data_IF_462114427755
#
_entry.id   IF_462114427755
#
_cell.length_a   1.000
_cell.length_b   1.000
_cell.length_c   1.000
_cell.angle_alpha   90.00
_cell.angle_beta   90.00
_cell.angle_gamma   90.00
#
_symmetry.space_group_name_H-M   'P 1'
#
loop_
_entity.id
_entity.type
_entity.pdbx_description
1 polymer ?
#
# COMPACT_ATOMS: atom_id res chain seq x y z
N UNK A 1 -53.57 -48.06 70.06
CA UNK A 1 -52.48 -47.81 68.68
C UNK A 1 -52.55 -46.90 68.23
N UNK A 2 -51.31 -46.73 68.33
CA UNK A 2 -50.75 -45.45 67.80
C UNK A 2 -49.60 -45.29 67.35
N UNK A 3 -49.80 -45.07 65.91
CA UNK A 3 -48.97 -45.48 64.06
C UNK A 3 -47.99 -44.19 64.56
N UNK A 4 -47.14 -43.86 64.57
CA UNK A 4 -45.77 -42.72 64.48
C UNK A 4 -45.48 -42.90 63.27
N UNK A 5 -46.00 -41.98 62.21
CA UNK A 5 -45.07 -41.48 61.15
C UNK A 5 -44.07 -40.60 61.19
N UNK A 6 -42.86 -41.57 60.53
CA UNK A 6 -41.28 -40.49 60.04
C UNK A 6 -41.63 -40.25 58.56
N UNK A 7 -41.01 -38.56 59.10
CA UNK A 7 -40.86 -38.11 58.07
C UNK A 7 -39.63 -38.17 57.13
N UNK A 8 -39.64 -38.74 55.78
CA UNK A 8 -38.67 -38.75 54.96
C UNK A 8 -37.58 -37.63 54.30
N UNK A 9 -36.82 -37.43 54.69
CA UNK A 9 -35.71 -36.00 54.29
C UNK A 9 -35.17 -36.76 52.54
N UNK A 10 -35.65 -36.00 51.66
CA UNK A 10 -35.01 -36.32 50.63
C UNK A 10 -33.76 -35.37 50.52
N UNK A 11 -32.78 -35.72 50.60
CA UNK A 11 -31.63 -35.40 49.89
C UNK A 11 -31.41 -35.18 48.53
N UNK A 12 -31.64 -33.80 48.33
CA UNK A 12 -31.36 -32.91 46.45
C UNK A 12 -30.25 -32.92 46.55
N UNK A 13 -29.18 -33.89 46.01
CA UNK A 13 -27.98 -33.46 45.47
C UNK A 13 -28.18 -32.69 44.00
N UNK A 14 -27.70 -31.14 44.30
CA UNK A 14 -27.20 -30.26 43.28
C UNK A 14 -26.08 -31.03 42.57
N UNK A 15 -26.05 -31.52 41.28
CA UNK A 15 -24.76 -31.39 40.54
C UNK A 15 -24.84 -29.82 40.10
N UNK A 16 -23.45 -29.26 40.51
CA UNK A 16 -22.81 -28.51 39.87
C UNK A 16 -22.15 -29.02 38.45
N UNK A 17 -22.76 -28.67 37.35
CA UNK A 17 -22.46 -28.92 36.19
C UNK A 17 -21.24 -27.97 36.26
N UNK A 18 -20.00 -28.24 36.25
CA UNK A 18 -18.80 -27.38 35.74
C UNK A 18 -19.03 -27.21 34.46
N UNK A 19 -19.54 -26.33 33.62
CA UNK A 19 -19.49 -25.67 32.08
C UNK A 19 -17.93 -26.07 31.81
N UNK A 20 -17.65 -26.43 31.14
CA UNK A 20 -16.06 -27.13 30.82
C UNK A 20 -15.99 -25.34 29.90
N UNK A 21 -15.66 -24.27 30.20
CA UNK A 21 -15.65 -23.15 29.27
C UNK A 21 -14.79 -23.86 27.92
N UNK A 22 -15.20 -24.41 26.74
CA UNK A 22 -14.03 -24.38 25.53
C UNK A 22 -13.36 -23.36 25.12
N UNK A 23 -12.21 -23.81 25.06
CA UNK A 23 -11.20 -22.70 25.15
C UNK A 23 -11.48 -21.93 23.76
N UNK A 24 -11.26 -20.37 23.82
CA UNK A 24 -10.99 -19.75 22.90
C UNK A 24 -10.94 -20.01 21.83
N UNK A 25 -11.33 -20.08 20.27
CA UNK A 25 -10.56 -20.67 19.03
C UNK A 25 -9.63 -19.57 18.60
N UNK A 26 -9.39 -18.46 19.24
CA UNK A 26 -8.60 -17.39 19.34
C UNK A 26 -7.51 -17.22 20.20
N UNK A 27 -7.35 -18.14 20.80
CA UNK A 27 -5.92 -18.45 22.30
C UNK A 27 -4.81 -19.11 21.03
N UNK A 28 -4.97 -19.60 20.77
CA UNK A 28 -3.47 -20.45 19.64
C UNK A 28 -3.30 -19.42 18.41
N UNK A 29 -4.23 -18.78 17.63
CA UNK A 29 -3.52 -17.47 16.98
C UNK A 29 -3.29 -16.30 17.70
N UNK A 30 -3.84 -15.84 18.77
CA UNK A 30 -3.08 -15.22 19.81
C UNK A 30 -1.96 -15.21 20.26
N UNK A 31 -1.60 -16.76 20.96
CA UNK A 31 -0.18 -17.13 20.90
C UNK A 31 0.54 -17.11 19.94
N UNK A 32 0.28 -17.42 18.89
CA UNK A 32 1.03 -17.08 17.47
C UNK A 32 1.97 -16.31 17.56
N UNK A 33 0.58 -15.14 17.54
CA UNK A 33 1.14 -13.38 17.03
C UNK A 33 2.01 -13.48 18.40
N UNK A 34 1.91 -13.38 19.82
CA UNK A 34 2.71 -13.40 20.61
C UNK A 34 4.05 -14.26 20.14
N UNK A 35 4.00 -15.21 20.24
CA UNK A 35 5.57 -16.09 19.64
C UNK A 35 6.00 -15.47 18.83
N UNK A 36 5.63 -15.12 17.96
CA UNK A 36 6.14 -14.61 16.61
C UNK A 36 7.06 -12.75 16.74
N UNK A 37 6.14 -11.98 17.70
CA UNK A 37 6.67 -10.59 17.86
C UNK A 37 7.64 -11.16 19.38
N UNK A 38 7.41 -12.07 20.12
CA UNK A 38 9.24 -12.36 20.37
C UNK A 38 10.08 -12.78 20.01
N UNK A 39 9.91 -13.81 19.30
CA UNK A 39 11.05 -14.44 18.54
C UNK A 39 11.56 -13.68 17.23
N UNK A 40 10.88 -12.78 16.82
CA UNK A 40 11.02 -11.85 15.60
C UNK A 40 11.57 -10.55 15.52
N UNK A 41 10.57 -10.00 16.37
CA UNK A 41 10.80 -8.77 16.18
C UNK A 41 12.23 -7.84 16.17
N UNK A 42 12.30 -7.05 15.42
CA UNK A 42 13.86 -6.56 15.54
C UNK A 42 14.28 -6.25 16.64
N UNK A 43 13.55 -5.09 17.52
CA UNK A 43 13.94 -5.22 18.84
C UNK A 43 13.94 -6.28 19.87
N UNK A 44 14.74 -7.31 20.30
CA UNK A 44 13.98 -8.14 21.43
C UNK A 44 14.07 -8.14 22.81
N UNK A 45 13.84 -6.92 22.90
CA UNK A 45 13.44 -6.09 24.30
C UNK A 45 12.31 -5.75 24.46
N UNK A 46 11.85 -4.97 23.31
CA UNK A 46 10.73 -4.60 23.02
C UNK A 46 9.45 -5.69 23.00
N UNK A 47 10.05 -6.43 22.18
CA UNK A 47 9.36 -7.84 21.28
C UNK A 47 9.06 -8.04 23.03
N UNK A 48 9.96 -9.24 23.82
CA UNK A 48 9.78 -9.86 24.75
C UNK A 48 8.91 -9.02 25.91
N UNK A 49 8.97 -7.42 26.02
CA UNK A 49 8.24 -7.01 26.93
C UNK A 49 6.65 -6.61 26.47
N UNK A 50 6.45 -6.42 25.38
CA UNK A 50 5.60 -6.92 24.50
C UNK A 50 4.58 -7.86 24.86
N UNK A 51 5.03 -9.21 24.55
CA UNK A 51 4.96 -10.63 24.50
C UNK A 51 4.65 -11.01 25.98
N UNK A 52 5.34 -10.22 26.83
CA UNK A 52 4.99 -10.43 28.02
C UNK A 52 3.17 -9.94 29.05
N UNK A 53 3.07 -8.93 27.99
CA UNK A 53 1.85 -8.11 28.46
C UNK A 53 0.88 -8.53 27.74
N UNK A 54 0.82 -8.85 26.48
CA UNK A 54 0.10 -9.78 25.55
C UNK A 54 -0.76 -10.78 25.73
N UNK A 55 0.42 -12.00 26.46
CA UNK A 55 0.18 -13.70 26.83
C UNK A 55 -1.09 -13.92 26.93
N UNK A 56 -1.64 -14.49 26.22
CA UNK A 56 -3.03 -15.26 26.27
C UNK A 56 -4.28 -14.18 25.60
N UNK A 57 -4.17 -13.12 24.93
CA UNK A 57 -4.88 -11.88 24.87
C UNK A 57 -6.16 -12.89 24.10
N UNK A 58 -5.82 -13.51 23.07
CA UNK A 58 -6.88 -14.28 22.44
C UNK A 58 -8.01 -14.82 23.12
N UNK A 59 -7.40 -15.43 23.90
CA UNK A 59 -8.61 -15.90 24.69
C UNK A 59 -9.70 -15.22 24.90
N UNK A 60 -9.94 -14.07 25.58
CA UNK A 60 -10.79 -13.09 25.64
C UNK A 60 -11.58 -12.78 24.13
N UNK A 61 -11.03 -12.89 22.61
CA UNK A 61 -11.53 -12.90 21.57
C UNK A 61 -12.78 -13.57 21.30
N UNK A 62 -13.81 -12.97 20.87
CA UNK A 62 -15.09 -13.65 20.89
C UNK A 62 -15.63 -14.11 19.62
N UNK A 63 -14.88 -12.79 18.16
CA UNK A 63 -15.19 -13.41 17.00
C UNK A 63 -14.07 -12.95 16.67
N UNK A 64 -14.11 -13.49 15.31
CA UNK A 64 -12.66 -12.86 14.22
C UNK A 64 -12.59 -11.52 13.88
N UNK A 65 -13.80 -10.88 14.34
CA UNK A 65 -13.72 -9.22 14.07
C UNK A 65 -13.20 -8.64 15.23
N UNK A 66 -13.46 -9.72 16.36
CA UNK A 66 -12.68 -8.71 17.69
C UNK A 66 -11.25 -8.82 18.28
N UNK A 67 -11.43 -10.81 17.21
CA UNK A 67 -9.77 -11.16 17.37
C UNK A 67 -9.25 -9.90 16.65
N UNK A 68 -9.40 -9.22 15.41
CA UNK A 68 -9.07 -8.57 14.82
C UNK A 68 -8.93 -7.15 15.46
N UNK A 69 -9.89 -6.63 15.96
CA UNK A 69 -9.84 -5.38 16.60
C UNK A 69 -8.67 -5.52 17.60
N UNK A 70 -8.64 -6.32 18.85
CA UNK A 70 -7.20 -6.53 19.91
C UNK A 70 -6.35 -6.74 19.28
N UNK A 71 -5.44 -7.51 18.30
CA UNK A 71 -4.46 -7.47 17.86
C UNK A 71 -4.29 -6.39 17.05
N UNK A 72 -4.92 -5.78 16.39
CA UNK A 72 -4.59 -4.13 15.67
C UNK A 72 -4.15 -2.72 16.90
N UNK A 73 -5.04 -3.24 17.98
CA UNK A 73 -5.55 -2.27 19.17
C UNK A 73 -3.79 -2.33 19.82
N UNK A 74 -3.54 -3.96 19.95
CA UNK A 74 -1.97 -4.21 20.65
C UNK A 74 -0.71 -3.86 20.23
N UNK A 75 -0.69 -4.49 18.82
CA UNK A 75 0.57 -4.05 17.65
C UNK A 75 0.98 -2.45 17.47
N UNK A 76 0.18 -1.75 17.42
CA UNK A 76 0.92 0.09 17.71
C UNK A 76 2.00 0.28 19.47
N UNK A 77 1.56 -0.46 20.09
CA UNK A 77 2.37 -0.71 21.51
C UNK A 77 3.90 -0.44 21.36
N UNK A 78 4.30 -1.55 19.44
CA UNK A 78 5.51 -2.35 19.48
C UNK A 78 6.00 -0.32 19.10
N UNK A 79 5.59 0.52 18.15
CA UNK A 79 6.20 1.84 18.08
C UNK A 79 6.93 1.26 17.46
N UNK A 80 6.46 0.78 15.92
CA UNK A 80 7.29 0.23 14.98
C UNK A 80 6.63 0.46 13.40
N UNK A 81 7.06 0.65 12.43
CA UNK A 81 6.35 1.09 11.10
C UNK A 81 6.30 -0.96 10.63
N UNK A 82 5.84 -1.35 9.89
CA UNK A 82 5.94 -2.78 9.33
C UNK A 82 5.63 -3.67 10.17
N UNK A 83 4.63 -3.02 10.85
CA UNK A 83 3.96 -3.78 12.35
C UNK A 83 2.68 -3.90 12.18
N UNK A 84 1.80 -4.54 11.35
CA UNK A 84 0.35 -4.84 11.01
C UNK A 84 -0.11 -5.93 11.72
N UNK A 85 -1.33 -6.08 11.81
CA UNK A 85 -2.25 -7.23 11.30
C UNK A 85 -3.56 -6.92 10.32
N UNK A 86 -3.20 -7.77 8.99
CA UNK A 86 -4.04 -7.92 8.07
C UNK A 86 -5.31 -9.31 8.07
N UNK A 87 -6.25 -8.80 8.18
CA UNK A 87 -7.26 -10.38 8.59
C UNK A 87 -7.97 -10.64 6.80
N UNK A 88 -7.87 -12.31 6.36
CA UNK A 88 -8.36 -12.67 5.33
C UNK A 88 -9.61 -11.95 4.59
N UNK A 89 -9.33 -11.73 3.70
CA UNK A 89 -10.88 -10.54 2.86
C UNK A 89 -10.31 -9.39 2.89
N UNK A 90 -9.70 -8.67 3.19
CA UNK A 90 -9.36 -6.90 3.57
C UNK A 90 -7.87 -7.27 2.14
N UNK A 91 -7.83 -5.90 1.48
CA UNK A 91 -7.20 -5.43 0.34
C UNK A 91 -5.54 -5.52 1.36
N UNK A 92 -4.74 -5.05 2.05
CA UNK A 92 -4.17 -4.92 2.89
C UNK A 92 -3.64 -6.70 2.86
N UNK A 93 -4.22 -7.50 3.27
CA UNK A 93 -4.24 -9.07 3.12
C UNK A 93 -3.48 -9.50 1.72
N UNK A 94 -4.72 -8.87 0.50
CA UNK A 94 -4.08 -9.47 -0.39
C UNK A 94 -3.41 -8.77 -0.84
N UNK A 95 -3.06 -7.49 -0.84
CA UNK A 95 -1.77 -6.70 -1.17
C UNK A 95 -0.07 -7.58 -0.88
N UNK A 96 -0.08 -8.13 0.31
CA UNK A 96 1.05 -8.51 0.98
C UNK A 96 1.04 -10.44 0.74
N UNK A 97 -0.24 -10.30 0.85
CA UNK A 97 -0.23 -11.91 -0.03
C UNK A 97 0.46 -12.29 -1.80
N UNK A 98 0.21 -11.22 -2.62
CA UNK A 98 0.34 -10.98 -3.77
C UNK A 98 2.59 -10.62 -4.10
N UNK A 99 1.89 -9.72 -2.99
CA UNK A 99 4.05 -9.33 -3.03
C UNK A 99 4.71 -10.64 -2.33
N UNK A 100 4.37 -11.41 -1.52
CA UNK A 100 4.95 -12.07 -1.13
C UNK A 100 4.28 -13.70 -0.95
N UNK A 101 3.74 -13.82 -2.31
CA UNK A 101 3.18 -14.78 -2.97
C UNK A 101 4.23 -16.01 -2.94
N UNK A 102 5.29 -16.33 -3.01
CA UNK A 102 6.41 -17.13 -3.30
C UNK A 102 6.62 -17.66 -1.29
N UNK A 103 7.28 -16.58 -0.96
CA UNK A 103 7.55 -16.52 0.69
C UNK A 103 5.97 -17.38 1.43
N UNK A 104 4.97 -16.79 1.15
CA UNK A 104 3.70 -17.26 1.83
C UNK A 104 3.64 -18.73 1.04
N UNK A 105 4.15 -19.41 0.24
CA UNK A 105 3.70 -20.40 -0.72
C UNK A 105 2.42 -20.41 -1.37
N UNK A 106 1.78 -19.71 -2.07
CA UNK A 106 0.45 -19.51 -2.42
C UNK A 106 0.16 -19.65 -3.71
N UNK A 107 -0.61 -20.70 -3.64
CA UNK A 107 -0.53 -20.88 -5.34
C UNK A 107 -1.13 -20.08 -6.32
N UNK A 108 -2.12 -19.09 -5.50
CA UNK A 108 -3.07 -17.59 -6.35
C UNK A 108 -3.06 -16.81 -5.52
N UNK A 109 -3.21 -15.68 -5.67
CA UNK A 109 -3.86 -14.65 -5.34
C UNK A 109 -4.40 -13.60 -6.07
N UNK A 110 -5.84 -13.81 -6.32
CA UNK A 110 -6.90 -13.17 -7.13
C UNK A 110 -7.42 -12.23 -5.88
N UNK A 111 -7.78 -11.25 -6.35
CA UNK A 111 -9.06 -9.77 -5.86
C UNK A 111 -9.93 -9.53 -6.68
N UNK A 112 -11.10 -9.23 -6.17
CA UNK A 112 -12.16 -7.95 -7.24
C UNK A 112 -11.60 -6.63 -6.74
N UNK A 113 -11.22 -6.58 -8.19
CA UNK A 113 -10.82 -4.73 -8.23
C UNK A 113 -11.53 -4.02 -9.38
N UNK A 114 -11.92 -2.86 -9.33
CA UNK A 114 -12.33 -1.51 -10.38
C UNK A 114 -11.32 -0.87 -10.98
N UNK A 115 -10.03 -1.19 -10.81
CA UNK A 115 -9.43 -0.23 -11.30
C UNK A 115 -9.18 0.38 -10.69
N UNK A 116 -9.10 0.56 -9.49
CA UNK A 116 -8.65 2.00 -8.61
C UNK A 116 -8.29 1.48 -6.87
N UNK A 117 -7.43 2.73 -6.62
CA UNK A 117 -6.99 2.36 -5.20
C UNK A 117 -8.15 3.66 -4.84
N UNK A 118 -8.89 2.80 -3.45
CA UNK A 118 -9.81 3.47 -2.87
C UNK A 118 -8.95 3.95 -1.21
N UNK A 119 -9.17 4.82 -1.04
CA UNK A 119 -8.66 5.03 0.66
C UNK A 119 -9.30 5.55 1.26
N UNK A 120 -9.77 4.77 2.74
CA UNK A 120 -10.50 5.13 4.00
C UNK A 120 -9.97 6.32 4.51
N UNK A 121 -10.81 7.49 4.94
CA UNK A 121 -10.58 8.49 5.48
C UNK A 121 -11.89 8.55 6.36
N UNK A 122 -11.19 9.25 7.47
CA UNK A 122 -12.87 9.68 8.47
C UNK A 122 -13.80 10.36 7.83
N UNK A 123 -13.38 10.87 6.46
CA UNK A 123 -14.99 11.30 6.16
C UNK A 123 -15.92 10.16 4.46
N UNK A 124 -14.75 8.89 4.87
CA UNK A 124 -15.55 8.10 4.44
C UNK A 124 -14.63 7.50 2.77
N UNK A 125 -14.80 6.91 2.31
CA UNK A 125 -14.26 6.39 1.17
C UNK A 125 -13.81 6.93 0.05
N UNK A 126 -12.62 7.11 -0.67
CA UNK A 126 -12.55 8.01 -1.84
C UNK A 126 -11.26 7.56 -2.66
N UNK A 127 -11.94 7.59 -4.00
CA UNK A 127 -10.96 7.19 -5.20
C UNK A 127 -9.58 8.16 -4.72
N UNK A 128 -8.85 7.07 -4.29
CA UNK A 128 -7.34 7.61 -4.76
C UNK A 128 -6.37 7.73 -5.68
N UNK A 129 -6.06 6.50 -6.27
CA UNK A 129 -5.72 6.43 -7.37
C UNK A 129 -7.11 5.84 -8.90
N UNK A 130 -7.61 6.29 -10.08
CA UNK A 130 -8.15 5.93 -10.48
C UNK A 130 -6.94 5.05 -12.45
N UNK A 131 -6.78 4.02 -12.03
CA UNK A 131 -6.08 3.58 -12.78
C UNK A 131 -6.20 3.83 -14.45
N UNK A 132 -5.63 4.25 -15.11
CA UNK A 132 -5.80 4.40 -16.84
C UNK A 132 -6.49 3.29 -17.43
N UNK A 133 -7.21 3.81 -18.50
CA UNK A 133 -7.63 2.45 -18.80
C UNK A 133 -8.67 1.07 -17.92
N UNK A 134 -8.70 1.66 -17.04
CA UNK A 134 -9.12 0.25 -16.11
C UNK A 134 -10.89 0.47 -15.96
N UNK A 135 -11.53 -0.67 -15.39
CA UNK A 135 -13.01 -0.59 -15.07
C UNK A 135 -13.73 0.87 -14.92
N UNK A 136 -12.96 1.70 -13.45
CA UNK A 136 -13.11 2.63 -12.95
C UNK A 136 -13.14 3.80 -14.28
N UNK A 137 -11.92 4.08 -14.32
CA UNK A 137 -11.51 5.12 -15.45
C UNK A 137 -12.34 5.24 -16.46
N UNK A 138 -13.32 3.92 -17.28
CA UNK A 138 -13.93 4.34 -18.61
C UNK A 138 -15.44 4.14 -17.89
N UNK A 139 -15.72 4.14 -16.84
CA UNK A 139 -17.23 4.29 -16.05
C UNK A 139 -16.87 6.13 -15.90
N UNK A 140 -15.84 6.60 -15.60
CA UNK A 140 -15.95 8.31 -15.37
C UNK A 140 -15.58 8.24 -13.44
N UNK A 141 -15.26 7.70 -13.42
CA UNK A 141 -14.46 7.34 -12.00
C UNK A 141 -13.58 8.45 -11.60
N UNK A 142 -13.31 9.62 -10.94
CA UNK A 142 -12.49 10.62 -11.21
C UNK A 142 -11.57 10.88 -9.37
N UNK A 143 -10.31 10.94 -9.56
CA UNK A 143 -9.61 11.04 -8.30
C UNK A 143 -10.47 12.01 -7.25
N UNK A 144 -10.65 11.55 -6.14
CA UNK A 144 -11.27 12.49 -5.00
C UNK A 144 -12.85 11.70 -4.84
N UNK A 145 -13.27 11.46 -5.99
CA UNK A 145 -14.75 10.93 -5.62
C UNK A 145 -14.91 9.85 -4.60
N UNK A 146 -16.12 10.53 -3.72
CA UNK A 146 -16.21 9.59 -2.43
C UNK A 146 -17.53 8.51 -3.01
N UNK A 147 -17.11 7.00 -2.66
CA UNK A 147 -17.76 5.89 -2.96
C UNK A 147 -18.94 5.61 -1.72
N UNK A 148 -19.80 6.10 -2.03
CA UNK A 148 -20.98 5.74 -1.09
C UNK A 148 -21.61 4.65 -1.22
N UNK A 149 -21.98 3.99 -2.02
CA UNK A 149 -22.87 2.49 -2.05
C UNK A 149 -22.47 1.87 -3.45
N UNK A 150 -22.68 0.34 -3.32
CA UNK A 150 -22.74 -0.53 -4.20
C UNK A 150 -24.17 -1.24 -4.29
N UNK A 151 -24.94 -0.70 -5.51
CA UNK A 151 -26.04 -1.94 -5.76
C UNK A 151 -27.06 -1.25 -4.43
N UNK A 152 -27.12 0.07 -4.05
CA UNK A 152 -27.45 0.48 -2.44
C UNK A 152 -27.26 0.07 -1.14
N UNK A 153 -26.19 -0.45 -1.38
CA UNK A 153 -25.57 -1.31 0.20
C UNK A 153 -24.42 -0.03 0.18
N UNK A 154 -24.58 0.37 1.59
CA UNK A 154 -22.91 1.15 1.61
C UNK A 154 -21.59 0.31 1.33
N UNK A 155 -20.70 1.06 0.93
CA UNK A 155 -19.50 0.54 0.03
C UNK A 155 -18.62 0.09 1.47
N UNK A 156 -18.06 -0.96 1.70
CA UNK A 156 -16.46 -1.19 2.25
C UNK A 156 -16.12 -2.02 2.09
N UNK A 157 -15.43 -1.62 0.98
CA UNK A 157 -14.22 -1.98 0.62
C UNK A 157 -14.38 -3.06 -0.64
N UNK A 158 -12.94 -4.07 -0.66
CA UNK A 158 -13.21 -5.40 -1.16
C UNK A 158 -14.24 -5.87 -1.22
N UNK A 159 -15.24 -6.25 0.19
CA UNK A 159 -15.73 -7.12 0.47
C UNK A 159 -17.28 -7.04 -0.26
N UNK A 160 -17.56 -5.60 -0.57
CA UNK A 160 -18.74 -4.59 -1.73
C UNK A 160 -18.27 -5.09 -2.79
N UNK A 161 -17.19 -5.80 -3.19
CA UNK A 161 -17.27 -6.38 -4.36
C UNK A 161 -17.19 -7.90 -4.75
N UNK A 162 -17.21 -8.62 -4.04
CA UNK A 162 -16.70 -9.89 -3.54
C UNK A 162 -17.95 -10.77 -4.89
N UNK A 163 -19.19 -10.27 -5.10
CA UNK A 163 -20.42 -11.37 -5.69
C UNK A 163 -20.31 -10.24 -6.73
N UNK A 164 -19.40 -9.31 -7.23
CA UNK A 164 -20.09 -8.13 -8.42
C UNK A 164 -19.36 -8.80 -9.58
N UNK A 165 -18.02 -9.70 -9.27
CA UNK A 165 -16.91 -9.61 -10.36
C UNK A 165 -17.72 -10.17 -11.50
N UNK A 166 -17.44 -9.86 -12.76
CA UNK A 166 -17.86 -9.94 -14.36
C UNK A 166 -19.33 -9.39 -14.21
N UNK A 167 -19.69 -8.74 -13.39
CA UNK A 167 -20.91 -7.74 -13.58
C UNK A 167 -21.44 -6.60 -13.45
N UNK A 168 -22.05 -5.65 -14.46
CA UNK A 168 -21.88 -4.62 -14.52
C UNK A 168 -22.74 -4.12 -12.88
N UNK A 169 -22.01 -3.24 -12.45
CA UNK A 169 -22.60 -2.89 -10.93
C UNK A 169 -22.88 -1.57 -10.79
N UNK A 170 -23.71 -0.91 -10.19
CA UNK A 170 -23.84 0.30 -9.75
C UNK A 170 -23.35 0.70 -8.48
N UNK A 171 -22.40 1.77 -8.72
CA UNK A 171 -22.00 2.28 -7.81
C UNK A 171 -22.47 4.09 -7.43
N UNK A 172 -23.04 4.25 -6.43
CA UNK A 172 -23.26 5.82 -6.29
C UNK A 172 -21.82 6.30 -5.57
N UNK A 173 -21.66 7.43 -6.29
CA UNK A 173 -20.55 8.56 -5.72
C UNK A 173 -21.08 10.22 -5.54
N UNK A 174 -20.10 10.14 -4.80
CA UNK A 174 -20.63 12.07 -4.02
C UNK A 174 -19.21 12.90 -4.95
N UNK A 175 -19.03 13.54 -6.27
CA UNK A 175 -17.97 14.24 -6.60
C UNK A 175 -17.74 15.45 -6.14
N UNK A 176 -18.58 15.97 -5.58
CA UNK A 176 -18.36 17.57 -4.97
C UNK A 176 -19.52 17.53 -3.50
N UNK A 177 -19.36 17.65 -2.58
CA UNK A 177 -20.01 17.89 -0.84
C UNK A 177 -20.93 18.24 -1.04
N UNK A 178 -21.90 17.79 -0.89
CA UNK A 178 -23.14 18.37 -0.90
C UNK A 178 -23.79 17.87 -2.03
N UNK A 179 -23.65 18.09 -3.35
CA UNK A 179 -24.15 17.81 -4.76
C UNK A 179 -24.65 16.83 -4.31
N UNK A 180 -25.16 16.16 -5.72
CA UNK A 180 -26.66 15.22 -6.11
C UNK A 180 -25.34 14.37 -6.67
N UNK A 181 -25.68 12.98 -5.72
CA UNK A 181 -24.73 11.98 -6.09
C UNK A 181 -25.47 11.47 -7.62
N UNK A 182 -24.07 10.81 -7.90
CA UNK A 182 -23.94 10.59 -9.04
C UNK A 182 -23.87 8.71 -9.20
N UNK A 183 -24.61 8.27 -10.30
CA UNK A 183 -24.27 6.50 -10.67
C UNK A 183 -23.69 6.18 -11.45
N UNK A 184 -22.61 5.42 -11.04
CA UNK A 184 -21.70 5.12 -12.32
C UNK A 184 -21.94 3.57 -12.35
N UNK A 185 -21.68 2.73 -13.68
CA UNK A 185 -21.54 1.28 -14.05
C UNK A 185 -20.29 0.93 -14.06
N UNK A 186 -20.11 0.08 -13.56
CA UNK A 186 -18.31 -0.58 -13.15
C UNK A 186 -18.49 -2.00 -13.26
N UNK A 187 -17.77 -2.65 -13.91
CA UNK A 187 -17.34 -3.95 -13.90
C UNK A 187 -16.27 -4.58 -13.17
N UNK A 188 -16.40 -4.74 -11.51
CA UNK A 188 -14.93 -5.49 -11.24
C UNK A 188 -14.95 -6.68 -11.64
N UNK A 189 -13.20 -7.19 -11.69
CA UNK A 189 -12.82 -7.75 -12.50
C UNK A 189 -11.93 -8.62 -11.40
N UNK A 190 -11.71 -9.97 -11.46
CA UNK A 190 -10.36 -10.43 -10.72
C UNK A 190 -9.27 -10.13 -10.97
N UNK A 191 -8.27 -10.31 -10.07
CA UNK A 191 -7.14 -9.61 -10.60
C UNK A 191 -5.90 -10.02 -9.55
N UNK A 192 -4.83 -10.27 -10.37
CA UNK A 192 -3.64 -10.21 -9.05
C UNK A 192 -2.90 -9.01 -8.63
N UNK A 193 -2.99 -8.27 -7.63
CA UNK A 193 -2.57 -6.90 -7.22
C UNK A 193 -1.85 -6.65 -7.79
N UNK A 194 -0.31 -7.44 -7.53
CA UNK A 194 0.94 -7.26 -7.90
C UNK A 194 0.78 -6.90 -9.91
N UNK A 195 0.19 -7.76 -10.56
CA UNK A 195 -0.27 -7.80 -11.86
C UNK A 195 -1.05 -6.18 -11.94
N UNK A 196 -2.12 -5.98 -11.48
CA UNK A 196 -2.79 -4.68 -11.84
C UNK A 196 -2.07 -3.34 -11.61
N UNK A 197 -0.88 -3.54 -10.60
CA UNK A 197 -0.35 -2.20 -10.49
C UNK A 197 0.74 -2.03 -11.50
N UNK A 198 1.72 -3.28 -11.93
CA UNK A 198 2.29 -3.72 -13.07
C UNK A 198 1.57 -2.37 -14.33
N UNK A 199 0.34 -3.11 -14.68
CA UNK A 199 -0.19 -3.09 -15.62
C UNK A 199 -0.49 -0.97 -15.76
N UNK A 200 -1.44 -0.79 -14.33
CA UNK A 200 -1.37 0.75 -13.98
C UNK A 200 -0.46 1.49 -13.92
N UNK A 201 0.99 0.85 -13.78
CA UNK A 201 2.39 1.77 -14.13
C UNK A 201 2.30 2.10 -15.54
N UNK A 202 2.24 0.99 -16.43
CA UNK A 202 2.74 0.99 -17.52
C UNK A 202 1.52 1.73 -18.34
N UNK A 203 0.19 2.02 -17.98
CA UNK A 203 -0.82 2.84 -18.56
C UNK A 203 -0.55 4.02 -18.14
N UNK A 204 0.21 4.02 -16.95
CA UNK A 204 0.41 5.69 -16.88
C UNK A 204 1.81 6.63 -17.10
N UNK A 205 2.34 5.98 -17.83
CA UNK A 205 3.02 6.22 -18.94
C UNK A 205 3.19 7.05 -20.19
N UNK A 206 3.56 8.41 -20.00
CA UNK A 206 3.11 9.46 -20.87
C UNK A 206 4.32 10.45 -20.87
N UNK A 207 4.19 11.42 -21.63
CA UNK A 207 5.23 12.88 -21.97
C UNK A 207 3.89 14.03 -21.80
N UNK A 208 3.80 14.83 -21.11
CA UNK A 208 3.29 15.87 -21.45
C UNK A 208 4.15 17.17 -21.99
N UNK A 209 3.27 18.15 -22.57
CA UNK A 209 3.70 19.53 -23.13
C UNK A 209 3.67 20.31 -21.97
N UNK A 210 4.69 20.77 -21.19
CA UNK A 210 4.36 21.94 -20.05
C UNK A 210 4.98 22.63 -19.65
N UNK A 211 4.74 23.89 -19.96
CA UNK A 211 5.75 25.07 -20.27
C UNK A 211 6.53 25.41 -21.08
N UNK A 212 6.24 24.84 -22.27
CA UNK A 212 7.13 24.22 -23.64
C UNK A 212 8.18 23.28 -23.41
N UNK A 213 8.38 22.40 -22.66
CA UNK A 213 9.07 21.45 -22.45
C UNK A 213 8.27 20.11 -22.00
N UNK A 214 8.98 19.22 -22.67
CA UNK A 214 8.52 17.67 -22.68
C UNK A 214 8.76 17.41 -21.50
N UNK A 215 7.66 16.94 -20.84
CA UNK A 215 8.27 16.33 -18.98
C UNK A 215 7.15 15.07 -19.97
N UNK A 216 7.84 13.91 -18.88
CA UNK A 216 8.29 12.48 -18.85
C UNK A 216 6.96 12.62 -17.44
N UNK A 217 6.27 11.30 -17.72
CA UNK A 217 5.33 10.85 -16.25
C UNK A 217 5.37 9.28 -16.38
N UNK A 218 5.32 8.83 -15.14
CA UNK A 218 5.08 7.28 -14.71
C UNK A 218 5.06 7.51 -13.13
N UNK A 219 3.88 7.00 -12.81
CA UNK A 219 3.56 6.73 -11.45
C UNK A 219 3.95 4.92 -11.09
N UNK A 220 4.76 5.21 -9.74
CA UNK A 220 5.23 3.63 -9.57
C UNK A 220 4.06 3.48 -8.04
N UNK A 221 3.23 2.38 -8.30
CA UNK A 221 1.73 1.67 -7.48
C UNK A 221 2.52 1.10 -5.85
N UNK A 222 3.63 0.21 -6.74
CA UNK A 222 5.05 -0.51 -5.87
C UNK A 222 6.23 -0.35 -6.37
N UNK A 223 6.89 -0.99 -5.82
CA UNK A 223 8.54 -1.72 -6.53
C UNK A 223 8.35 -2.48 -5.90
N UNK A 224 7.92 -3.40 -5.05
CA UNK A 224 7.95 -4.83 -4.97
C UNK A 224 8.07 -5.85 -5.90
N UNK A 225 9.25 -6.01 -6.10
CA UNK A 225 9.62 -6.61 -7.52
C UNK A 225 10.64 -6.25 -8.34
N UNK A 226 11.50 -7.01 -9.12
CA UNK A 226 12.17 -6.59 -10.73
C UNK A 226 11.41 -5.83 -11.39
N UNK A 227 10.35 -6.14 -11.78
CA UNK A 227 9.62 -6.19 -12.92
C UNK A 227 9.31 -4.64 -13.04
N UNK A 228 8.74 -3.59 -11.93
CA UNK A 228 8.64 -2.43 -11.38
C UNK A 228 9.81 -1.39 -12.47
N UNK A 229 10.95 -2.12 -11.88
CA UNK A 229 11.83 -1.29 -12.09
C UNK A 229 12.78 -1.60 -13.43
N UNK A 230 12.31 -2.65 -14.20
CA UNK A 230 12.71 -2.83 -15.80
C UNK A 230 11.52 -1.86 -15.85
N UNK A 231 10.01 -1.80 -16.21
CA UNK A 231 9.46 -1.21 -16.03
C UNK A 231 9.45 0.54 -16.83
N UNK A 232 10.00 0.65 -15.44
CA UNK A 232 11.02 2.09 -15.28
C UNK A 232 11.86 2.25 -16.40
N UNK A 233 12.79 1.33 -16.32
CA UNK A 233 14.02 1.58 -17.24
C UNK A 233 13.60 1.45 -18.99
N UNK A 234 12.56 0.49 -18.96
CA UNK A 234 12.21 0.36 -20.31
C UNK A 234 11.85 1.97 -20.79
N UNK A 235 10.71 2.47 -20.03
CA UNK A 235 10.20 3.96 -20.79
C UNK A 235 11.23 4.64 -20.56
N UNK A 236 12.20 4.78 -19.69
CA UNK A 236 12.84 5.85 -19.83
C UNK A 236 13.73 5.64 -20.87
N UNK A 237 14.42 4.32 -21.69
CA UNK A 237 15.10 4.32 -22.71
C UNK A 237 14.35 4.60 -23.98
N UNK A 238 12.87 4.08 -24.20
CA UNK A 238 12.16 4.39 -25.06
C UNK A 238 10.98 5.37 -25.41
N UNK A 239 10.07 5.13 -24.79
CA UNK A 239 9.08 6.19 -24.51
C UNK A 239 9.40 7.41 -24.01
N UNK A 240 10.49 7.80 -23.15
CA UNK A 240 10.97 9.12 -22.88
C UNK A 240 12.21 9.69 -23.37
N UNK A 241 12.60 8.69 -24.10
CA UNK A 241 14.07 9.16 -24.57
C UNK A 241 13.74 10.60 -25.26
N UNK A 242 13.04 11.10 -25.63
CA UNK A 242 12.76 12.37 -26.15
C UNK A 242 12.20 13.73 -25.12
N UNK A 243 12.23 13.07 -24.04
CA UNK A 243 11.59 13.63 -22.85
C UNK A 243 12.76 15.38 -22.32
N UNK A 244 11.98 16.10 -22.04
CA UNK A 244 13.55 16.78 -21.25
C UNK A 244 13.76 16.80 -19.91
N UNK A 245 12.65 16.06 -19.11
CA UNK A 245 12.72 16.32 -17.83
C UNK A 245 11.79 14.88 -17.08
N UNK A 246 12.01 13.99 -16.61
CA UNK A 246 10.79 12.90 -15.85
C UNK A 246 10.31 13.67 -14.36
N UNK A 247 8.96 13.33 -14.29
CA UNK A 247 8.60 13.04 -13.17
C UNK A 247 8.32 11.40 -12.82
N UNK A 248 8.63 10.91 -11.49
CA UNK A 248 8.75 9.67 -10.91
C UNK A 248 7.80 9.47 -9.70
N UNK A 249 6.47 9.41 -9.88
CA UNK A 249 5.25 9.48 -8.67
C UNK A 249 5.67 8.62 -7.90
N UNK A 250 6.27 8.56 -6.53
CA UNK A 250 6.40 7.29 -5.72
C UNK A 250 5.31 7.32 -4.51
N UNK A 251 4.00 8.16 -4.86
CA UNK A 251 2.95 9.05 -3.69
C UNK A 251 2.25 7.15 -3.71
N UNK A 252 1.95 6.90 -2.43
CA UNK A 252 0.86 5.48 -1.69
C UNK A 252 1.54 4.61 -2.20
N UNK A 253 1.16 3.49 -2.11
CA UNK A 253 1.59 1.68 -2.64
C UNK A 253 1.99 1.20 -1.63
N UNK A 254 2.68 0.46 -2.44
CA UNK A 254 3.60 -0.43 -1.04
C UNK A 254 5.70 -0.20 -2.14
N UNK A 255 6.67 -0.27 -0.70
CA UNK A 255 7.57 -0.08 -1.00
C UNK A 255 8.28 -1.19 -1.57
N UNK A 256 9.93 -1.68 -1.50
CA UNK A 256 10.15 -2.38 -2.23
C UNK A 256 11.17 -2.55 -3.00
N UNK A 257 11.54 -0.99 -3.21
CA UNK A 257 12.44 -0.97 -4.24
C UNK A 257 13.76 -1.86 -3.96
N UNK A 258 14.90 -1.97 -4.56
CA UNK A 258 15.85 -2.63 -4.71
C UNK A 258 16.78 -1.41 -4.94
N UNK A 259 18.17 -1.83 -3.98
CA UNK A 259 18.81 -0.56 -4.45
C UNK A 259 19.37 -0.06 -5.74
N UNK A 260 19.51 -0.80 -6.43
CA UNK A 260 20.01 -1.03 -8.43
C UNK A 260 19.09 -0.06 -8.61
N UNK A 261 17.91 0.46 -8.30
CA UNK A 261 17.10 1.60 -8.62
C UNK A 261 17.88 3.09 -8.76
N UNK A 262 18.55 2.83 -7.88
CA UNK A 262 20.01 3.76 -8.23
C UNK A 262 20.47 4.19 -9.95
N UNK A 263 20.50 2.53 -10.06
CA UNK A 263 21.05 2.55 -11.26
C UNK A 263 20.81 3.45 -12.33
N UNK A 264 19.42 3.69 -12.38
CA UNK A 264 18.72 4.34 -13.75
C UNK A 264 19.33 5.76 -13.89
N UNK A 265 20.18 6.04 -12.58
CA UNK A 265 20.36 7.46 -12.58
C UNK A 265 21.80 7.56 -12.43
N UNK A 266 22.58 7.10 -12.29
CA UNK A 266 23.79 7.02 -12.08
C UNK A 266 24.52 7.36 -13.38
N UNK A 267 25.25 8.91 -12.97
CA UNK A 267 25.51 9.78 -13.91
C UNK A 267 27.13 9.63 -14.40
N UNK A 268 27.61 8.16 -13.84
CA UNK A 268 29.18 7.97 -13.78
C UNK A 268 29.01 7.09 -15.35
N UNK A 269 27.65 6.60 -15.44
CA UNK A 269 27.79 5.58 -16.85
C UNK A 269 27.59 6.54 -17.77
N UNK A 270 28.93 6.05 -18.75
CA UNK A 270 29.12 6.67 -20.13
C UNK A 270 27.89 6.74 -20.83
N UNK A 271 27.76 8.00 -21.78
CA UNK A 271 26.57 8.12 -22.99
C UNK A 271 27.49 7.76 -24.20
N UNK A 272 26.65 6.88 -24.62
CA UNK A 272 27.13 6.06 -26.26
C UNK A 272 26.00 6.73 -27.05
N UNK A 273 27.11 7.17 -28.68
CA UNK A 273 26.52 7.64 -30.00
C UNK A 273 27.10 6.67 -31.12
N UNK A 274 26.00 6.25 -31.45
CA UNK A 274 26.40 5.63 -33.00
C UNK A 274 26.50 6.58 -33.68
N UNK A 275 27.17 6.40 -35.18
CA UNK A 275 27.40 7.26 -36.06
C UNK A 275 27.46 6.31 -36.99
N UNK A 276 26.20 5.95 -37.40
CA UNK A 276 25.59 5.79 -39.25
C UNK A 276 26.31 5.86 -40.28
N UNK A 277 26.61 5.18 -41.16
CA UNK A 277 27.00 5.17 -42.42
C UNK A 277 26.76 6.51 -42.98
N UNK A 278 25.89 6.93 -42.92
CA UNK A 278 25.01 8.02 -43.50
C UNK A 278 25.46 9.31 -42.74
N UNK A 279 26.05 9.19 -41.43
CA UNK A 279 26.68 10.57 -40.84
C UNK A 279 25.60 10.50 -39.55
N UNK A 280 24.43 10.02 -40.09
CA UNK A 280 23.53 10.36 -38.85
C UNK A 280 23.85 9.46 -37.22
N UNK A 281 23.77 10.35 -36.43
CA UNK A 281 23.92 10.35 -34.78
C UNK A 281 22.89 9.88 -33.88
N UNK A 282 22.84 8.56 -33.45
CA UNK A 282 22.02 7.74 -32.73
C UNK A 282 22.68 7.82 -31.34
N UNK A 283 22.80 9.06 -30.43
CA UNK A 283 22.60 8.89 -29.07
C UNK A 283 22.07 7.73 -28.53
N UNK A 284 22.56 6.76 -27.63
CA UNK A 284 21.74 5.59 -26.34
C UNK A 284 22.22 5.72 -25.28
N UNK A 285 21.91 5.64 -24.25
CA UNK A 285 22.46 5.37 -22.45
C UNK A 285 21.46 4.84 -22.16
N UNK A 286 22.11 3.50 -21.23
CA UNK A 286 21.61 2.71 -20.12
C UNK A 286 21.21 3.83 -18.99
N UNK A 287 21.46 5.17 -19.12
CA UNK A 287 20.78 5.79 -17.71
C UNK A 287 20.30 6.63 -18.14
N UNK A 288 19.20 7.50 -17.06
CA UNK A 288 18.71 8.61 -17.26
C UNK A 288 19.91 9.97 -17.03
N UNK A 289 20.19 10.79 -17.60
CA UNK A 289 20.77 12.07 -17.12
C UNK A 289 20.41 13.44 -17.04
N UNK A 290 19.14 13.12 -17.38
CA UNK A 290 18.16 14.96 -16.90
C UNK A 290 17.63 15.03 -15.71
N UNK A 291 16.98 16.31 -15.85
CA UNK A 291 15.99 16.51 -14.92
C UNK A 291 14.93 15.62 -13.79
N UNK A 292 15.16 14.99 -13.11
CA UNK A 292 14.45 14.23 -12.17
C UNK A 292 13.27 14.93 -11.31
N UNK A 293 12.14 14.70 -10.72
CA UNK A 293 11.33 15.18 -9.76
C UNK A 293 11.03 13.57 -9.34
N UNK A 294 10.86 13.33 -7.78
CA UNK A 294 10.28 12.60 -7.32
C UNK A 294 9.19 13.03 -6.46
N UNK A 295 8.13 12.79 -6.82
CA UNK A 295 6.79 13.18 -6.47
C UNK A 295 6.16 12.29 -5.61
N UNK A 296 5.99 12.75 -3.67
CA UNK A 296 6.17 11.41 -2.77
C UNK A 296 4.95 12.46 -1.80
N UNK A 297 4.52 11.79 -1.22
CA UNK A 297 3.81 11.98 0.12
C UNK A 297 3.91 11.32 1.06
N UNK A 298 2.85 11.10 2.77
CA UNK A 298 3.16 11.05 3.71
C UNK A 298 2.66 9.53 3.35
N UNK A 299 2.63 8.87 2.68
CA UNK A 299 2.20 7.30 2.27
C UNK A 299 3.19 6.71 1.27
N UNK A 300 4.35 7.58 0.99
CA UNK A 300 5.63 6.83 0.23
C UNK A 300 6.44 6.74 2.13
N UNK A 301 6.34 5.21 1.60
CA UNK A 301 7.20 4.69 2.77
C UNK A 301 8.46 3.29 1.75
N UNK A 302 9.00 2.80 3.02
CA UNK A 302 9.97 1.81 2.97
C UNK A 302 10.86 1.59 1.54
N UNK A 303 11.26 0.99 0.68
CA UNK A 303 12.21 0.97 0.17
C UNK A 303 12.44 2.83 -1.27
N UNK A 304 10.73 2.94 -1.53
CA UNK A 304 10.65 4.60 -1.85
C UNK A 304 11.22 5.50 -1.17
N UNK A 305 11.24 5.81 0.55
CA UNK A 305 12.09 6.59 1.17
C UNK A 305 13.65 6.40 0.96
N UNK A 306 14.20 4.82 0.97
CA UNK A 306 15.43 4.88 0.49
C UNK A 306 16.31 5.86 -0.92
N UNK A 307 14.91 5.16 -1.61
CA UNK A 307 15.23 6.17 -3.05
C UNK A 307 15.28 7.39 -2.73
N UNK A 308 14.11 7.96 -2.54
CA UNK A 308 13.92 9.44 -2.30
C UNK A 308 14.95 9.69 -1.38
N UNK A 309 15.42 9.12 -0.30
CA UNK A 309 16.47 9.98 0.38
C UNK A 309 17.99 9.99 -0.04
N UNK A 310 18.45 9.08 -1.22
CA UNK A 310 19.48 8.70 -1.94
C UNK A 310 19.75 9.25 -2.80
N UNK A 311 18.59 9.84 -3.78
CA UNK A 311 18.37 10.33 -4.61
C UNK A 311 18.66 12.01 -4.17
N UNK A 312 17.90 12.61 -3.25
CA UNK A 312 17.68 13.72 -2.69
C UNK A 312 19.47 14.04 -2.52
N UNK A 313 19.99 13.29 -1.22
CA UNK A 313 21.08 13.31 -0.85
C UNK A 313 22.33 13.54 -2.39
N UNK A 314 22.01 12.55 -3.01
CA UNK A 314 23.07 12.56 -4.20
C UNK A 314 22.96 13.63 -5.02
N UNK A 315 21.96 14.84 -4.96
CA UNK A 315 21.91 15.57 -5.99
C UNK A 315 21.43 15.12 -7.32
N UNK A 316 19.89 14.30 -7.20
CA UNK A 316 19.81 13.20 -8.68
C UNK A 316 18.61 13.65 -8.75
N UNK A 317 17.58 14.36 -7.76
CA UNK A 317 16.83 14.38 -7.80
C UNK A 317 15.78 15.54 -6.85
N UNK A 318 14.66 16.28 -7.25
CA UNK A 318 14.56 17.31 -6.88
C UNK A 318 12.77 16.53 -5.99
N UNK A 319 12.63 16.45 -4.95
CA UNK A 319 11.72 16.01 -3.91
C UNK A 319 9.97 17.05 -3.82
N UNK A 320 9.03 16.91 -4.45
CA UNK A 320 7.42 17.58 -4.57
C UNK A 320 7.15 16.36 -3.57
N UNK A 321 5.92 17.03 -3.13
CA UNK A 321 4.74 16.94 -2.55
C UNK A 321 4.48 17.29 -0.88
N UNK A 322 5.08 16.20 -0.14
CA UNK A 322 4.92 15.45 1.46
C UNK A 322 5.82 15.42 1.79
N UNK A 323 5.84 15.58 3.13
CA UNK A 323 7.24 14.73 4.05
C UNK A 323 6.60 13.27 3.77
N UNK A 324 7.73 12.24 3.72
CA UNK A 324 7.34 10.84 3.68
C UNK A 324 7.27 10.17 4.80
N UNK A 325 6.47 8.92 4.92
CA UNK A 325 6.08 8.14 5.69
C UNK A 325 6.87 7.95 7.12
N UNK A 326 8.17 8.04 7.28
CA UNK A 326 9.06 7.25 8.26
C UNK A 326 8.90 5.68 8.43
N UNK A 327 8.72 5.02 7.55
CA UNK A 327 8.24 3.45 7.55
C UNK A 327 9.56 2.99 6.73
N UNK A 328 10.30 2.90 7.76
CA UNK A 328 11.17 2.04 6.75
C UNK A 328 12.40 0.73 7.45
N UNK A 329 11.29 0.35 8.05
CA UNK A 329 11.70 -0.66 8.80
C UNK A 329 11.68 -2.19 7.90
N UNK A 330 12.29 -3.64 8.12
CA UNK A 330 12.27 -4.69 7.57
C UNK A 330 11.43 -5.22 7.75
N UNK A 331 10.24 -5.48 6.50
CA UNK A 331 8.98 -6.20 7.58
C UNK A 331 8.49 -7.67 6.99
N UNK A 332 8.30 -8.88 7.51
CA UNK A 332 7.97 -10.16 6.68
C UNK A 332 6.51 -10.50 7.07
N UNK A 333 5.76 -11.31 6.34
CA UNK A 333 4.46 -11.41 6.62
C UNK A 333 4.87 -12.56 7.06
N UNK A 334 3.76 -13.01 8.40
CA UNK A 334 3.71 -14.54 8.78
C UNK A 334 2.66 -14.82 8.72
N UNK A 335 1.90 -16.08 8.33
CA UNK A 335 0.62 -16.56 8.43
C UNK A 335 0.34 -17.39 9.34
N UNK A 336 -0.83 -16.90 10.33
CA UNK A 336 -1.71 -17.45 11.25
C UNK A 336 -2.03 -18.43 10.94
N UNK A 337 -2.34 -19.55 11.82
CA UNK A 337 -3.14 -20.77 11.75
C UNK A 337 -4.56 -20.18 11.57
N UNK A 338 -5.01 -19.04 11.49
CA UNK A 338 -6.49 -18.60 10.83
C UNK A 338 -6.53 -18.45 9.37
N UNK A 339 -5.33 -18.04 8.67
CA UNK A 339 -5.08 -17.70 8.12
C UNK A 339 -4.81 -16.33 7.26
N UNK A 340 -4.96 -15.80 8.49
CA UNK A 340 -4.59 -13.88 8.58
C UNK A 340 -3.38 -14.09 8.25
N UNK A 341 -2.84 -12.73 8.18
CA UNK A 341 -1.04 -12.36 8.22
C UNK A 341 -1.10 -11.22 9.27
N UNK A 342 0.09 -11.25 10.08
CA UNK A 342 1.10 -11.06 10.87
C UNK A 342 2.00 -10.29 9.82
N UNK A 343 2.43 -8.74 9.64
CA UNK A 343 3.22 -8.11 8.96
C UNK A 343 4.34 -8.00 10.03
N UNK A 344 5.07 -8.15 10.48
CA UNK A 344 6.31 -8.07 11.48
C UNK A 344 7.87 -7.39 10.87
N UNK A 345 8.10 -6.24 11.88
CA UNK A 345 9.12 -5.86 11.32
C UNK A 345 10.26 -6.44 12.08
N UNK A 346 10.98 -7.18 11.12
CA UNK A 346 12.26 -8.11 11.92
C UNK A 346 13.73 -7.68 11.56
N UNK A 347 13.81 -6.22 10.68
CA UNK A 347 15.03 -5.99 10.74
C UNK A 347 14.73 -4.18 10.53
N UNK A 348 16.64 -3.50 11.50
CA UNK A 348 16.06 -2.35 11.59
C UNK A 348 17.31 -1.65 9.71
N UNK A 349 17.00 -0.88 9.50
CA UNK A 349 17.57 -0.48 8.71
C UNK A 349 17.88 1.27 8.04
N UNK A 350 19.87 1.59 8.24
CA UNK A 350 20.36 2.17 7.91
C UNK A 350 20.68 2.31 6.46
N UNK A 351 20.41 3.91 5.94
CA UNK A 351 21.31 4.17 4.63
C UNK A 351 22.20 5.16 5.16
N UNK A 352 23.24 4.86 5.24
CA UNK A 352 24.91 5.37 5.15
C UNK A 352 24.52 6.33 6.39
N UNK A 353 24.48 5.06 7.80
CA UNK A 353 24.06 5.74 8.95
C UNK A 353 23.28 6.23 9.31
N UNK A 354 22.35 6.54 7.98
CA UNK A 354 21.27 7.24 8.65
C UNK A 354 19.81 6.51 8.82
N UNK A 355 19.28 6.45 10.20
CA UNK A 355 17.81 6.14 10.38
C UNK A 355 16.71 6.99 9.77
N UNK A 356 15.89 6.34 9.31
CA UNK A 356 14.61 7.17 8.48
C UNK A 356 13.55 6.56 9.11
N UNK A 357 13.67 5.45 9.99
CA UNK A 357 12.32 5.29 11.06
C UNK A 357 12.18 6.09 12.01
N UNK A 358 10.67 6.63 11.55
CA UNK A 358 10.02 7.76 12.76
C UNK A 358 10.49 9.02 12.44
N UNK A 359 11.66 9.15 11.17
CA UNK A 359 12.08 10.52 10.70
C UNK A 359 11.27 10.67 9.43
N UNK A 360 11.24 9.98 8.33
CA UNK A 360 10.87 9.80 6.92
C UNK A 360 12.28 11.06 6.60
N UNK A 361 11.59 11.25 5.16
CA UNK A 361 12.31 11.99 4.33
C UNK A 361 11.75 13.56 4.20
N UNK A 362 12.58 14.57 3.91
CA UNK A 362 11.65 15.95 4.21
C UNK A 362 11.77 16.35 2.22
N UNK A 363 10.54 17.37 1.70
CA UNK A 363 10.75 17.63 0.76
C UNK A 363 11.47 18.74 0.19
N UNK A 364 11.80 19.09 -0.91
CA UNK A 364 12.23 20.34 -1.59
C UNK A 364 11.04 21.31 -1.65
N UNK A 365 10.02 20.90 -2.33
CA UNK A 365 8.87 21.53 -2.64
C UNK A 365 7.55 21.23 -1.86
N UNK A 366 7.22 21.25 -1.21
CA UNK A 366 5.83 21.52 -0.21
C UNK A 366 4.53 21.60 -0.62
N UNK A 367 3.93 20.75 -1.37
CA UNK A 367 2.70 21.03 -1.90
C UNK A 367 1.47 20.20 -1.06
N UNK A 368 0.06 21.07 -0.15
CA UNK A 368 -0.26 19.95 0.36
C UNK A 368 -1.60 18.89 -0.37
N UNK A 369 -1.74 17.79 -0.31
CA UNK A 369 -2.40 16.67 -0.71
C UNK A 369 -4.12 16.85 -0.36
N UNK A 370 -4.56 17.29 -2.03
CA UNK A 370 -6.36 17.64 -1.75
C UNK A 370 -6.95 16.56 -2.56
N UNK A 371 -7.69 15.05 -1.89
CA UNK A 371 -7.67 13.90 -1.92
C UNK A 371 -9.63 13.77 -2.01
N UNK A 372 -10.20 14.73 -0.92
CA UNK A 372 -11.45 14.77 -0.62
C UNK A 372 -12.09 15.55 -1.60
N UNK A 373 -12.59 15.17 -2.17
CA UNK A 373 -13.63 15.68 -3.50
C UNK A 373 -13.04 16.60 -4.64
N UNK A 374 -11.66 15.86 -4.54
CA UNK A 374 -10.74 16.60 -5.94
C UNK A 374 -11.07 16.73 -6.92
N UNK A 375 -12.43 16.13 -7.18
CA UNK A 375 -12.61 16.04 -8.59
C UNK A 375 -11.79 15.88 -10.17
N UNK A 376 -10.92 15.25 -10.08
CA UNK A 376 -9.88 14.75 -11.09
C UNK A 376 -8.79 15.75 -10.78
N UNK A 377 -8.78 16.75 -10.45
CA UNK A 377 -7.76 17.86 -9.81
C UNK A 377 -6.39 17.17 -8.85
N UNK A 378 -5.09 17.17 -9.27
CA UNK A 378 -4.24 17.04 -8.63
C UNK A 378 -2.72 17.95 -8.63
N UNK A 379 -3.08 18.78 -7.43
CA UNK A 379 -2.19 20.47 -7.44
C UNK A 379 -0.84 20.02 -7.05
N UNK A 380 -0.53 18.45 -6.50
CA UNK A 380 0.61 17.91 -6.35
C UNK A 380 1.23 17.45 -7.54
N UNK A 381 0.71 16.85 -8.55
CA UNK A 381 1.30 16.10 -10.04
C UNK A 381 1.62 17.85 -10.67
N UNK A 382 0.60 18.51 -11.20
CA UNK A 382 0.72 19.82 -11.18
C UNK A 382 1.88 20.42 -11.14
N UNK A 383 1.90 20.83 -10.02
CA UNK A 383 3.45 21.21 -8.99
C UNK A 383 4.68 20.43 -9.37
N UNK A 384 4.46 19.20 -9.66
CA UNK A 384 5.97 18.41 -10.05
C UNK A 384 6.09 18.44 -11.76
N UNK A 385 5.24 18.97 -12.16
CA UNK A 385 5.14 19.35 -13.31
C UNK A 385 5.67 20.40 -13.84
N UNK A 386 5.49 21.68 -13.28
CA UNK A 386 6.02 22.56 -12.88
C UNK A 386 7.76 22.37 -12.61
N UNK A 387 7.77 22.00 -11.46
CA UNK A 387 9.40 21.89 -10.98
C UNK A 387 10.24 21.34 -12.50
N UNK A 388 9.44 20.61 -12.72
CA UNK A 388 10.39 19.56 -13.95
C UNK A 388 10.67 20.17 -14.79
N UNK A 389 9.64 21.33 -15.36
CA UNK A 389 10.21 21.72 -16.77
C UNK A 389 11.09 23.15 -16.31
N UNK A 390 11.00 23.78 -14.91
CA UNK A 390 12.33 24.76 -14.79
C UNK A 390 13.31 24.49 -14.60
N UNK A 391 13.71 22.89 -14.03
CA UNK A 391 14.63 22.35 -14.33
C UNK A 391 15.38 21.95 -15.48
N UNK A 392 14.61 22.66 -17.02
CA UNK A 392 15.86 22.14 -17.93
C UNK A 392 16.03 23.18 -18.17
N UNK A 393 17.53 23.45 -18.48
CA UNK A 393 18.26 24.27 -18.82
C UNK A 393 17.61 24.96 -20.05
N UNK A 394 17.90 26.30 -20.06
CA UNK A 394 17.61 27.04 -21.46
C UNK A 394 18.33 26.71 -22.77
N UNK A 395 18.05 26.53 -23.87
CA UNK A 395 18.86 25.96 -24.79
C UNK A 395 19.89 27.09 -25.00
#
# INVERSE_FOLDING_TARGET
>A
MSKRLYPSILLATALLATGAHAASPFLKPGDEVVDHVRSRFYDPKRGEAWATKHQGYGAAATSADDFARRTQAALPELNASHTAFYPRGTTGHADLSAIFQRHLKLPKVEVPSIGADIQETPQGFFARHVFAHGPAAKAGLLRGDRLLSVEGKPFTSVASLTQRVNKPTRFTIERTLGAEPTVLTITPRLVNPKAEWLDAQHASTRVVDHQGRRVAYQQLYSCAGPEHQQKLQDALSDDFAQADAVVIDFRDGWGGCNPTFLNLFNRAVPRFVGIGRDGRRNPWSATWHKPVVLLVNGNSRSGKEIVAFTMKRLGLATLVGQHTAGAVLAGTPLRLSTGDLLYLAVEAVEVEGVLLEGVGVPVDVEVPDALPYASGKDPQLDKALDVAAAAVPSP
#
